data_IF_485418484161
#
_entry.id   IF_485418484161
#
_cell.length_a   1.000
_cell.length_b   1.000
_cell.length_c   1.000
_cell.angle_alpha   90.00
_cell.angle_beta   90.00
_cell.angle_gamma   90.00
#
_symmetry.space_group_name_H-M   'P 1'
#
loop_
_entity.id
_entity.type
_entity.pdbx_description
1 polymer ?
#
# COMPACT_ATOMS: atom_id res chain seq x y z
N UNK A 1 -2.04 0.50 22.81
CA UNK A 1 -0.98 1.87 22.71
C UNK A 1 -2.50 2.21 21.47
N UNK A 2 -2.92 3.32 21.59
CA UNK A 2 -3.75 4.21 20.65
C UNK A 2 -2.65 4.65 19.35
N UNK A 3 -3.45 5.48 19.14
CA UNK A 3 -2.24 6.40 17.78
C UNK A 3 -1.87 7.70 18.25
N UNK A 4 -2.63 8.31 19.29
CA UNK A 4 -1.69 9.44 19.94
C UNK A 4 -0.66 9.21 20.80
N UNK A 5 -1.10 7.88 21.37
CA UNK A 5 0.54 7.35 22.35
C UNK A 5 2.11 6.51 21.64
N UNK A 6 1.39 6.54 20.62
CA UNK A 6 2.53 5.82 19.66
C UNK A 6 3.41 7.22 18.79
N UNK A 7 2.20 8.51 18.44
CA UNK A 7 3.16 9.62 17.96
C UNK A 7 3.64 10.50 18.84
N UNK A 8 3.26 10.39 20.13
CA UNK A 8 4.18 10.96 21.17
C UNK A 8 5.51 9.95 21.76
N UNK A 9 5.29 8.52 21.89
CA UNK A 9 6.23 7.68 21.54
C UNK A 9 7.69 7.43 20.45
N UNK A 10 7.07 7.80 19.47
CA UNK A 10 8.08 8.22 18.41
C UNK A 10 9.03 9.53 18.43
N UNK A 11 7.88 10.93 19.12
CA UNK A 11 8.89 11.98 19.16
C UNK A 11 9.75 11.85 20.03
N UNK A 12 9.82 10.87 20.94
CA UNK A 12 10.40 10.88 22.24
C UNK A 12 11.90 10.03 22.16
N UNK A 13 12.04 8.90 21.04
CA UNK A 13 12.97 7.87 20.86
C UNK A 13 14.56 8.79 20.52
N UNK A 14 15.13 7.85 21.09
CA UNK A 14 16.76 9.06 21.34
C UNK A 14 17.52 7.69 20.96
N UNK A 15 17.65 7.29 20.65
CA UNK A 15 18.48 5.52 19.67
C UNK A 15 17.55 4.98 18.54
N UNK A 16 18.21 4.48 17.90
CA UNK A 16 18.04 3.70 16.46
C UNK A 16 17.78 1.89 17.13
N UNK A 17 17.73 2.17 18.87
CA UNK A 17 17.60 0.72 19.16
C UNK A 17 16.02 0.72 20.03
N UNK A 18 15.95 2.06 20.67
CA UNK A 18 14.55 2.05 21.17
C UNK A 18 13.94 1.83 19.93
N UNK A 19 13.52 2.38 18.35
CA UNK A 19 12.61 2.15 17.66
C UNK A 19 12.71 1.02 16.72
N UNK A 20 13.81 0.19 16.69
CA UNK A 20 13.70 -1.02 16.19
C UNK A 20 13.34 -1.98 17.31
N UNK A 21 13.22 -1.64 19.00
CA UNK A 21 12.51 -2.51 19.78
C UNK A 21 10.71 -2.09 19.91
N UNK A 22 10.65 -0.75 19.56
CA UNK A 22 9.30 -0.81 19.44
C UNK A 22 8.43 -1.52 18.39
N UNK A 23 9.35 -1.50 17.17
CA UNK A 23 8.67 -1.85 16.22
C UNK A 23 8.33 -3.45 16.22
N UNK A 24 9.31 -4.27 17.34
CA UNK A 24 9.19 -5.41 17.12
C UNK A 24 7.98 -5.83 18.59
N UNK A 25 7.83 -5.12 19.20
CA UNK A 25 6.88 -5.32 19.98
C UNK A 25 5.66 -4.91 19.72
N UNK A 26 5.38 -3.91 18.96
CA UNK A 26 4.26 -3.54 18.08
C UNK A 26 3.63 -4.35 16.72
N UNK A 27 5.02 -5.19 16.22
CA UNK A 27 4.70 -6.08 15.00
C UNK A 27 4.14 -7.33 15.86
N UNK A 28 4.86 -7.53 17.18
CA UNK A 28 4.38 -8.60 18.13
C UNK A 28 3.07 -8.83 18.86
N UNK A 29 2.62 -7.77 19.12
CA UNK A 29 1.10 -7.51 19.98
C UNK A 29 0.38 -7.54 18.65
N UNK A 30 0.76 -6.90 17.54
CA UNK A 30 -0.97 -6.95 16.45
C UNK A 30 -0.54 -8.00 15.61
N UNK A 31 0.65 -9.22 15.95
CA UNK A 31 0.24 -10.54 15.02
C UNK A 31 -0.61 -11.71 16.75
N UNK A 32 -0.54 -11.23 17.78
CA UNK A 32 -1.31 -11.78 18.61
C UNK A 32 -2.83 -11.74 18.46
N UNK A 33 -3.06 -10.80 18.06
CA UNK A 33 -4.20 -9.62 17.77
C UNK A 33 -5.13 -10.62 16.09
N UNK A 34 -4.46 -11.20 15.26
CA UNK A 34 -3.99 -11.75 13.86
C UNK A 34 -4.64 -12.50 14.39
N UNK A 35 -6.09 -13.45 13.14
CA UNK A 35 -6.22 -14.42 13.23
C UNK A 35 -6.13 -15.33 11.61
N UNK A 36 -5.71 -16.09 11.88
CA UNK A 36 -5.22 -17.36 10.42
C UNK A 36 -6.15 -16.72 9.09
N UNK A 37 -5.81 -16.60 8.03
CA UNK A 37 -6.49 -16.14 7.32
C UNK A 37 -5.66 -16.18 5.67
N UNK A 38 -6.47 -16.47 4.95
CA UNK A 38 -6.16 -16.26 3.17
C UNK A 38 -6.80 -14.74 2.54
N UNK A 39 -6.18 -13.72 2.38
CA UNK A 39 -6.56 -12.66 1.77
C UNK A 39 -6.03 -12.39 -0.08
N UNK A 40 -6.16 -11.46 -0.26
CA UNK A 40 -5.85 -10.86 -1.76
C UNK A 40 -6.55 -11.39 -2.61
N UNK A 41 -6.10 -11.34 -3.75
CA UNK A 41 -6.96 -11.46 -5.58
C UNK A 41 -7.96 -12.96 -5.54
N UNK A 42 -9.49 -12.36 -5.51
CA UNK A 42 -10.63 -13.66 -5.02
C UNK A 42 -9.95 -14.06 -3.85
N UNK A 43 -10.29 -13.68 -2.98
CA UNK A 43 -10.02 -14.15 -1.72
C UNK A 43 -11.07 -13.35 -0.22
N UNK A 44 -10.65 -11.87 -0.91
CA UNK A 44 -11.14 -10.68 0.04
C UNK A 44 -10.97 -9.49 -1.01
N UNK A 45 -11.77 -8.51 -0.77
CA UNK A 45 -12.19 -7.49 -1.09
C UNK A 45 -11.35 -6.26 -0.44
N UNK A 46 -11.47 -6.37 0.92
CA UNK A 46 -10.90 -5.19 2.08
C UNK A 46 -10.23 -6.38 3.24
N UNK A 47 -9.39 -5.76 4.09
CA UNK A 47 -8.75 -6.71 5.03
C UNK A 47 -8.28 -5.48 5.89
N UNK A 48 -8.25 -5.40 7.01
CA UNK A 48 -8.24 -4.85 8.38
C UNK A 48 -7.43 -4.77 9.14
N UNK A 49 -7.07 -5.92 9.13
CA UNK A 49 -6.10 -6.54 10.08
C UNK A 49 -4.48 -6.14 10.16
N UNK A 50 -3.95 -6.68 10.62
CA UNK A 50 -2.62 -6.33 10.48
C UNK A 50 -1.59 -7.86 9.63
N UNK A 51 -0.92 -7.90 8.50
CA UNK A 51 -0.46 -8.74 7.58
C UNK A 51 0.50 -9.10 8.45
N UNK A 52 -0.03 -10.27 9.74
CA UNK A 52 1.36 -10.91 10.14
C UNK A 52 1.55 -12.43 9.88
N UNK A 53 2.14 -13.38 10.08
CA UNK A 53 2.81 -14.54 9.56
C UNK A 53 1.79 -15.29 9.99
N UNK A 54 0.09 -15.56 10.33
CA UNK A 54 -1.02 -15.55 10.51
C UNK A 54 -1.73 -15.73 8.50
N UNK A 55 -1.61 -14.56 8.06
CA UNK A 55 -2.28 -13.58 7.54
C UNK A 55 -1.21 -14.17 5.80
N UNK A 56 -1.92 -15.15 5.01
CA UNK A 56 -1.44 -15.63 4.06
C UNK A 56 -2.05 -15.14 2.47
N UNK A 57 -1.14 -13.49 2.25
CA UNK A 57 -1.32 -12.43 1.34
C UNK A 57 -1.08 -13.05 -0.04
N UNK A 58 -2.25 -13.25 -0.77
CA UNK A 58 -2.53 -13.88 -2.29
C UNK A 58 -2.26 -12.82 -3.04
N UNK A 59 -1.09 -12.29 -3.48
CA UNK A 59 -0.94 -10.86 -4.65
C UNK A 59 -1.31 -11.63 -5.83
N UNK A 60 -1.17 -12.82 -6.40
CA UNK A 60 -1.79 -13.63 -7.23
C UNK A 60 -2.49 -14.51 -6.99
N UNK A 61 -3.66 -14.62 -7.57
CA UNK A 61 -4.03 -15.63 -7.16
C UNK A 61 -4.05 -17.27 -7.49
N UNK A 62 -3.84 -18.50 -7.08
CA UNK A 62 -3.57 -19.47 -7.27
C UNK A 62 -4.92 -20.32 -8.23
N UNK A 63 -4.70 -21.00 -9.22
CA UNK A 63 -5.41 -21.65 -10.19
C UNK A 63 -5.62 -23.13 -9.65
N UNK A 64 -6.08 -23.89 -10.43
CA UNK A 64 -6.56 -25.09 -10.16
C UNK A 64 -4.99 -26.02 -10.64
N UNK A 65 -4.14 -25.41 -11.29
CA UNK A 65 -2.81 -25.78 -11.98
C UNK A 65 -1.50 -25.46 -11.13
N UNK A 66 -1.70 -24.44 -10.58
CA UNK A 66 -0.71 -23.19 -10.04
C UNK A 66 -0.68 -22.70 -8.91
N UNK A 67 -0.06 -23.22 -7.88
CA UNK A 67 -0.49 -22.47 -6.45
C UNK A 67 0.83 -21.10 -6.28
N UNK A 68 0.39 -20.11 -5.99
CA UNK A 68 0.84 -19.04 -6.10
C UNK A 68 1.43 -18.65 -5.01
N UNK A 69 3.21 -18.19 -4.67
CA UNK A 69 3.24 -18.13 -3.09
C UNK A 69 2.67 -16.91 -2.32
N UNK A 70 2.70 -16.99 -0.93
CA UNK A 70 2.23 -16.30 -0.75
C UNK A 70 2.92 -14.93 -0.25
N UNK A 71 2.71 -13.75 -0.09
CA UNK A 71 3.59 -12.25 0.10
C UNK A 71 3.72 -12.46 1.65
N UNK A 72 5.04 -12.29 1.85
CA UNK A 72 5.50 -12.18 3.42
C UNK A 72 5.93 -10.85 3.89
N UNK A 73 5.70 -9.79 4.40
CA UNK A 73 6.15 -8.87 5.40
C UNK A 73 7.16 -8.63 6.11
N UNK A 74 8.38 -9.32 6.33
CA UNK A 74 9.55 -10.08 7.09
C UNK A 74 10.46 -9.32 7.10
N UNK A 75 10.66 -7.91 6.72
CA UNK A 75 11.53 -6.55 6.73
C UNK A 75 11.03 -5.98 7.65
N UNK A 76 12.28 -5.53 8.37
CA UNK A 76 11.60 -4.54 9.34
C UNK A 76 12.31 -3.53 8.77
N UNK A 77 13.34 -3.20 7.65
CA UNK A 77 13.66 -1.46 7.58
C UNK A 77 13.14 -0.63 6.83
N UNK A 78 11.74 -1.29 6.25
CA UNK A 78 10.70 0.02 5.65
C UNK A 78 10.18 0.90 7.30
N UNK A 79 9.89 0.11 8.05
CA UNK A 79 9.30 0.36 9.60
C UNK A 79 10.21 1.60 10.43
N UNK A 80 11.61 1.01 10.51
CA UNK A 80 12.46 1.40 10.66
C UNK A 80 12.98 3.14 10.08
N UNK A 81 13.46 3.09 9.05
CA UNK A 81 13.29 4.62 8.03
C UNK A 81 12.43 5.05 8.63
N UNK A 82 11.22 4.79 8.12
CA UNK A 82 10.17 5.88 8.36
C UNK A 82 10.06 5.94 9.41
N UNK A 83 10.09 5.30 10.62
CA UNK A 83 9.89 6.05 12.06
C UNK A 83 11.45 6.87 12.40
N UNK A 84 11.94 6.55 11.93
CA UNK A 84 13.47 7.43 12.63
C UNK A 84 13.12 8.71 11.60
N UNK A 85 12.80 8.82 10.18
CA UNK A 85 12.51 10.40 9.48
C UNK A 85 11.84 11.19 10.54
N UNK A 86 10.66 10.39 11.08
CA UNK A 86 9.46 10.56 12.18
C UNK A 86 9.57 10.88 12.75
N UNK A 87 10.65 10.21 13.95
CA UNK A 87 11.12 10.85 15.23
C UNK A 87 12.03 12.37 14.90
N UNK A 88 12.59 12.43 14.13
CA UNK A 88 13.46 13.53 13.57
C UNK A 88 12.92 14.68 13.26
N UNK A 89 11.68 14.24 12.65
CA UNK A 89 10.93 15.59 12.02
C UNK A 89 10.25 15.73 12.73
N UNK A 90 9.90 17.06 13.52
CA UNK A 90 9.11 17.88 13.93
C UNK A 90 7.41 18.23 13.37
N UNK A 91 7.70 18.02 12.59
CA UNK A 91 6.57 18.84 11.76
C UNK A 91 5.48 17.68 11.45
N UNK A 92 5.81 16.48 11.06
CA UNK A 92 4.49 15.18 11.12
C UNK A 92 3.65 15.21 11.86
N UNK A 93 2.46 16.21 12.11
CA UNK A 93 2.00 15.73 13.09
C UNK A 93 0.24 15.99 12.82
N UNK A 94 0.32 15.74 11.46
CA UNK A 94 -1.29 16.11 10.23
C UNK A 94 -0.78 14.86 9.67
N UNK A 95 -1.98 13.70 9.69
CA UNK A 95 -1.59 12.54 9.36
C UNK A 95 -1.91 12.55 7.62
N UNK A 96 -2.04 13.42 6.89
CA UNK A 96 -2.29 14.08 5.48
C UNK A 96 -0.41 14.16 5.24
N UNK A 97 -0.31 14.44 5.98
CA UNK A 97 1.56 14.96 5.40
C UNK A 97 2.21 13.12 5.86
N UNK A 98 1.97 12.55 6.65
CA UNK A 98 2.15 11.04 6.45
C UNK A 98 2.34 10.12 5.02
N UNK A 99 1.79 10.69 4.08
CA UNK A 99 1.47 9.69 2.71
C UNK A 99 2.40 10.20 2.11
N UNK A 100 2.93 11.22 2.01
CA UNK A 100 4.31 11.67 1.29
C UNK A 100 5.69 10.73 1.67
N UNK A 101 5.96 11.14 2.95
CA UNK A 101 6.98 10.61 3.20
C UNK A 101 7.24 8.91 3.27
N UNK A 102 5.50 8.55 3.77
CA UNK A 102 5.20 6.77 3.49
C UNK A 102 5.97 6.66 1.74
N UNK A 103 5.15 7.37 0.90
CA UNK A 103 5.08 6.94 -0.03
C UNK A 103 6.72 6.82 -0.89
N UNK A 104 7.65 7.83 -0.19
CA UNK A 104 8.42 7.75 -0.57
C UNK A 104 9.18 6.38 -0.34
N UNK A 105 9.17 6.40 0.95
CA UNK A 105 10.09 4.99 2.03
C UNK A 105 9.87 4.07 1.39
N UNK A 106 8.78 4.08 0.84
CA UNK A 106 8.18 2.36 0.20
C UNK A 106 8.60 2.65 -1.16
N UNK A 107 8.84 3.82 -2.01
CA UNK A 107 9.32 4.05 -3.24
C UNK A 107 10.36 3.71 -3.41
N UNK A 108 11.39 4.23 -2.02
CA UNK A 108 13.10 4.16 -1.98
C UNK A 108 13.09 2.50 -1.97
N UNK A 109 12.54 1.74 -1.08
CA UNK A 109 12.73 0.41 -0.85
C UNK A 109 11.79 -0.19 -1.85
N UNK A 110 11.15 -0.41 -2.77
CA UNK A 110 10.58 -1.22 -3.75
C UNK A 110 10.68 -1.20 -4.68
N UNK A 111 11.08 -0.04 -5.30
CA UNK A 111 11.26 0.79 -6.36
C UNK A 111 12.78 1.01 -7.05
N UNK A 112 12.92 1.33 -8.46
CA UNK A 112 14.43 1.72 -8.43
C UNK A 112 14.35 3.16 -9.15
N UNK A 113 14.90 3.95 -9.14
CA UNK A 113 14.84 5.49 -10.67
C UNK A 113 14.36 5.13 -11.68
N UNK A 114 15.21 3.93 -11.97
CA UNK A 114 14.76 3.39 -13.35
C UNK A 114 13.75 3.04 -13.70
N UNK A 115 12.90 2.16 -12.58
CA UNK A 115 11.98 1.47 -12.49
C UNK A 115 10.69 2.50 -13.31
N UNK A 116 10.30 3.70 -12.66
CA UNK A 116 9.48 4.40 -13.57
C UNK A 116 9.62 4.80 -15.04
N UNK A 117 10.57 4.76 -15.38
CA UNK A 117 10.80 4.85 -16.93
C UNK A 117 11.10 3.82 -17.39
N UNK A 118 10.68 2.63 -16.83
CA UNK A 118 10.63 1.12 -17.54
C UNK A 118 9.61 0.36 -16.83
N UNK A 119 8.51 0.11 -16.97
CA UNK A 119 7.05 -0.67 -15.93
C UNK A 119 7.56 -1.73 -16.93
N UNK A 120 7.67 -2.05 -18.22
CA UNK A 120 7.65 -3.41 -19.07
C UNK A 120 8.84 -4.22 -17.85
N UNK A 121 10.35 -3.72 -18.13
CA UNK A 121 11.30 -4.68 -17.50
C UNK A 121 10.58 -5.04 -15.98
N UNK A 122 10.04 -3.64 -15.18
CA UNK A 122 9.64 -4.13 -13.62
C UNK A 122 8.62 -5.44 -13.34
N UNK A 123 7.79 -5.06 -14.42
CA UNK A 123 6.60 -6.04 -14.45
C UNK A 123 7.04 -7.58 -14.72
N UNK A 124 8.24 -7.76 -15.71
CA UNK A 124 8.68 -8.80 -16.49
C UNK A 124 9.48 -9.55 -15.21
N UNK A 125 10.07 -8.76 -14.20
CA UNK A 125 11.27 -9.36 -12.91
C UNK A 125 10.46 -9.80 -11.65
N UNK A 126 8.92 -9.15 -11.84
CA UNK A 126 8.19 -9.57 -10.77
C UNK A 126 7.63 -10.53 -11.56
N UNK A 127 7.26 -10.97 -12.22
CA UNK A 127 6.53 -12.06 -12.66
C UNK A 127 7.52 -13.30 -13.11
N UNK A 128 8.72 -13.19 -13.03
CA UNK A 128 9.94 -13.93 -12.81
C UNK A 128 10.46 -14.32 -11.44
N UNK A 129 9.73 -13.63 -10.96
CA UNK A 129 10.18 -13.89 -9.37
C UNK A 129 9.16 -14.87 -8.73
N UNK A 130 7.67 -14.38 -9.05
CA UNK A 130 6.64 -15.63 -8.38
C UNK A 130 6.99 -16.89 -9.34
N UNK A 131 7.53 -17.21 -10.44
CA UNK A 131 7.72 -18.24 -11.84
C UNK A 131 8.55 -18.82 -10.76
N UNK A 132 9.57 -18.17 -10.37
CA UNK A 132 11.06 -19.01 -9.65
C UNK A 132 10.27 -19.59 -8.48
N UNK A 133 9.96 -18.52 -7.45
CA UNK A 133 9.45 -19.74 -6.32
C UNK A 133 8.34 -20.13 -6.27
N UNK A 134 7.43 -20.74 -7.25
CA UNK A 134 6.28 -21.65 -7.71
C UNK A 134 7.17 -22.49 -8.66
N UNK A 135 7.50 -22.63 -9.06
CA UNK A 135 8.15 -23.70 -9.56
C UNK A 135 9.37 -24.77 -8.61
N UNK A 136 9.84 -23.85 -7.99
CA UNK A 136 10.75 -24.37 -6.57
C UNK A 136 9.97 -24.96 -5.44
N UNK A 137 8.36 -25.06 -5.69
CA UNK A 137 7.56 -25.18 -5.22
C UNK A 137 7.53 -24.69 -3.44
N UNK A 138 8.07 -23.37 -3.21
CA UNK A 138 8.29 -22.24 -2.47
C UNK A 138 6.93 -21.85 -2.15
N UNK A 139 6.20 -21.73 -0.72
CA UNK A 139 5.29 -21.61 -0.78
C UNK A 139 4.94 -19.80 -0.29
N UNK A 140 5.87 -19.16 0.14
CA UNK A 140 6.00 -17.61 0.42
C UNK A 140 7.48 -17.36 -0.37
N UNK A 141 7.37 -15.74 -0.24
CA UNK A 141 8.09 -14.85 -0.86
C UNK A 141 8.16 -13.67 -0.09
N UNK A 142 9.56 -13.77 0.14
CA UNK A 142 9.87 -12.20 1.49
C UNK A 142 10.17 -11.33 0.47
N UNK A 143 9.05 -10.23 1.14
CA UNK A 143 9.32 -9.07 0.70
C UNK A 143 10.82 -8.07 0.03
N UNK A 144 12.16 -8.81 0.56
CA UNK A 144 13.03 -8.77 1.30
C UNK A 144 13.46 -8.59 -0.67
N UNK A 145 12.72 -10.14 -1.43
CA UNK A 145 13.12 -10.48 -2.95
C UNK A 145 12.98 -8.65 -3.60
N UNK A 146 11.93 -8.69 -3.41
CA UNK A 146 11.22 -7.27 -4.20
C UNK A 146 11.97 -5.93 -4.03
N UNK A 147 12.68 -6.00 -2.89
CA UNK A 147 13.70 -5.29 -2.40
C UNK A 147 14.65 -5.07 -3.21
N UNK A 148 15.30 -6.45 -3.53
CA UNK A 148 16.65 -7.05 -3.79
C UNK A 148 16.57 -6.73 -5.41
N UNK A 149 15.54 -6.72 -6.00
CA UNK A 149 15.11 -6.74 -7.43
C UNK A 149 14.41 -5.33 -7.77
N UNK A 150 13.89 -4.34 -6.93
CA UNK A 150 14.07 -3.74 -7.25
C UNK A 150 11.81 -3.66 -7.81
N UNK A 151 11.41 -4.47 -7.84
CA UNK A 151 10.50 -4.89 -8.70
C UNK A 151 8.83 -4.92 -7.66
N UNK A 152 8.86 -3.90 -6.62
CA UNK A 152 7.09 -4.14 -6.12
C UNK A 152 6.46 -3.44 -6.87
N UNK A 153 5.11 -4.05 -6.84
CA UNK A 153 3.89 -3.49 -7.41
C UNK A 153 2.81 -3.27 -6.37
N UNK A 154 1.67 -2.72 -6.96
CA UNK A 154 0.25 -2.66 -6.13
C UNK A 154 0.29 -2.90 -4.77
N UNK A 155 0.52 -4.76 -4.91
CA UNK A 155 0.10 -5.14 -4.05
C UNK A 155 1.46 -5.42 -2.85
N UNK A 156 2.50 -5.41 -3.23
CA UNK A 156 3.67 -5.12 -2.38
C UNK A 156 3.72 -3.63 -1.39
N UNK A 157 3.22 -2.77 -2.36
CA UNK A 157 3.18 -1.13 -2.28
C UNK A 157 2.27 -1.28 -1.30
N UNK A 158 1.02 -1.69 -1.62
CA UNK A 158 -0.21 -1.08 -0.46
C UNK A 158 -0.12 -2.31 0.84
N UNK A 159 0.45 -3.46 0.55
CA UNK A 159 0.27 -4.29 1.72
C UNK A 159 1.13 -3.49 2.97
N UNK A 160 2.41 -3.12 2.24
CA UNK A 160 3.76 -2.82 3.03
C UNK A 160 3.34 -1.09 3.85
N UNK A 161 2.37 -0.23 2.99
CA UNK A 161 2.16 1.07 3.63
C UNK A 161 0.64 0.25 4.35
N UNK A 162 -0.17 -0.57 4.34
CA UNK A 162 -0.60 -0.95 4.97
C UNK A 162 -0.48 -1.09 6.73
N UNK A 163 0.61 -1.94 6.72
CA UNK A 163 1.25 -2.78 7.58
C UNK A 163 2.22 -1.65 8.59
N UNK A 164 2.23 -0.30 7.77
CA UNK A 164 2.95 0.51 8.74
C UNK A 164 1.87 1.67 8.86
N UNK A 165 0.61 1.66 8.49
CA UNK A 165 -0.20 2.22 9.20
C UNK A 165 -0.94 1.75 10.33
N UNK A 166 -0.62 0.39 10.32
CA UNK A 166 -1.26 -0.31 11.48
C UNK A 166 -0.03 -0.30 12.58
N UNK A 167 1.22 -0.13 12.63
CA UNK A 167 2.66 0.21 13.72
C UNK A 167 2.17 1.17 14.27
N UNK A 168 1.51 2.64 12.82
CA UNK A 168 1.35 3.76 13.45
C UNK A 168 0.32 3.51 14.48
N UNK A 169 -0.86 2.67 14.54
CA UNK A 169 -1.65 2.78 14.88
C UNK A 169 -2.94 3.69 14.36
N UNK A 170 -2.92 3.87 13.01
CA UNK A 170 -4.03 4.67 12.10
C UNK A 170 -4.46 3.50 11.81
N UNK A 171 -6.32 3.62 11.96
CA UNK A 171 -6.47 2.77 11.09
C UNK A 171 -6.77 2.67 9.51
N UNK A 172 -6.40 1.33 8.75
CA UNK A 172 -6.49 1.28 7.51
C UNK A 172 -7.10 0.04 6.81
N UNK A 173 -7.58 -0.21 5.59
CA UNK A 173 -7.67 -0.94 4.98
C UNK A 173 -6.93 -1.40 3.91
N UNK A 174 -6.63 -2.30 3.34
CA UNK A 174 -6.16 -3.13 2.49
C UNK A 174 -7.13 -2.87 1.28
N UNK A 175 -7.05 -2.82 0.24
CA UNK A 175 -8.20 -2.92 -0.69
C UNK A 175 -7.86 -3.42 -1.76
N UNK A 176 -8.38 -4.47 -2.17
CA UNK A 176 -8.50 -5.72 -3.38
C UNK A 176 -9.45 -5.19 -4.29
N UNK A 177 -8.99 -4.36 -5.20
CA UNK A 177 -10.23 -3.71 -6.65
C UNK A 177 -9.66 -3.57 -7.45
N UNK A 178 -10.33 -2.58 -8.27
CA UNK A 178 -9.80 -1.95 -9.55
C UNK A 178 -9.45 -0.51 -9.68
N UNK A 179 -8.48 -0.39 -10.56
CA UNK A 179 -7.97 1.40 -10.82
C UNK A 179 -8.20 0.83 -12.55
N UNK A 180 -8.81 1.91 -12.99
CA UNK A 180 -9.65 1.68 -14.13
C UNK A 180 -10.34 0.73 -14.43
N UNK A 181 -9.81 -0.19 -15.38
CA UNK A 181 -10.16 -1.65 -15.63
C UNK A 181 -9.04 -2.64 -15.16
N UNK A 182 -8.52 -2.15 -14.45
CA UNK A 182 -6.94 -3.12 -13.74
C UNK A 182 -7.20 -3.35 -12.57
N UNK A 183 -6.90 -4.72 -12.11
CA UNK A 183 -6.72 -5.13 -10.95
C UNK A 183 -5.61 -4.43 -10.16
N UNK A 184 -5.99 -4.05 -8.83
CA UNK A 184 -5.37 -3.05 -8.57
C UNK A 184 -5.59 -3.30 -6.76
N UNK A 185 -4.22 -2.83 -6.01
CA UNK A 185 -4.20 -2.64 -4.76
C UNK A 185 -3.93 -1.91 -3.97
N UNK A 186 -4.82 -1.17 -3.00
CA UNK A 186 -4.19 0.28 -2.54
C UNK A 186 -4.53 0.63 -1.27
N UNK A 187 -4.74 1.37 -0.76
CA UNK A 187 -5.56 1.63 1.02
C UNK A 187 -6.69 2.74 1.09
N UNK A 188 -7.51 2.14 1.65
CA UNK A 188 -8.46 3.67 2.59
C UNK A 188 -7.86 3.54 3.93
N UNK A 189 -7.61 4.82 4.48
CA UNK A 189 -6.71 5.51 5.50
C UNK A 189 -8.09 6.20 5.87
N UNK A 190 -8.56 5.89 7.63
CA UNK A 190 -8.84 6.36 8.48
C UNK A 190 -8.78 6.80 9.47
N UNK A 191 -8.19 8.21 9.49
CA UNK A 191 -7.51 9.19 10.45
C UNK A 191 -8.33 9.56 11.79
N UNK A 192 -9.64 9.25 11.42
CA UNK A 192 -10.72 8.96 12.51
C UNK A 192 -10.97 8.08 12.95
N UNK A 193 -10.15 6.54 12.56
CA UNK A 193 -10.52 5.30 12.96
C UNK A 193 -12.01 5.06 12.31
N UNK A 194 -12.05 3.59 12.45
CA UNK A 194 -12.94 3.06 11.49
C UNK A 194 -14.65 3.53 11.01
N UNK A 195 -14.86 3.78 10.34
CA UNK A 195 -16.06 3.67 10.23
C UNK A 195 -16.12 5.95 10.29
N UNK A 196 -15.43 6.50 10.41
CA UNK A 196 -15.02 7.88 10.68
C UNK A 196 -15.37 8.81 9.65
N UNK A 197 -15.40 9.57 9.31
CA UNK A 197 -15.10 10.77 8.14
C UNK A 197 -13.55 11.74 8.75
N UNK A 198 -12.84 11.87 7.91
CA UNK A 198 -12.62 11.63 6.83
C UNK A 198 -11.77 10.41 6.01
N UNK A 199 -13.28 9.40 5.59
CA UNK A 199 -12.33 8.38 4.56
C UNK A 199 -11.14 8.64 3.58
N UNK A 200 -10.27 8.29 3.48
CA UNK A 200 -9.28 9.00 2.69
C UNK A 200 -8.63 7.54 1.57
N UNK A 201 -8.71 7.73 0.34
CA UNK A 201 -7.89 6.73 -0.53
C UNK A 201 -6.78 7.37 -0.76
N UNK A 202 -5.61 6.12 -0.07
CA UNK A 202 -4.32 6.36 -0.59
C UNK A 202 -3.68 5.21 -1.13
N UNK A 203 -2.66 5.95 -2.79
CA UNK A 203 -2.72 4.85 -3.51
C UNK A 203 -1.10 5.02 -3.33
N UNK A 204 -0.13 3.98 -2.80
CA UNK A 204 1.48 4.09 -2.51
C UNK A 204 2.05 4.00 -3.97
N UNK A 205 0.99 3.16 -5.26
CA UNK A 205 1.85 2.56 -6.45
C UNK A 205 1.64 4.31 -7.34
N UNK A 206 0.89 5.40 -6.82
CA UNK A 206 1.03 6.45 -7.89
C UNK A 206 2.31 7.80 -7.05
N UNK A 207 2.23 8.75 -7.92
CA UNK A 207 2.71 10.12 -6.90
C UNK A 207 1.37 11.32 -7.83
N UNK A 208 1.64 12.37 -6.95
CA UNK A 208 1.57 13.75 -7.31
C UNK A 208 2.99 14.21 -7.69
N UNK A 209 3.27 14.43 -9.38
CA UNK A 209 4.58 15.22 -9.21
C UNK A 209 4.20 16.84 -9.50
N UNK A 210 5.33 17.57 -9.01
CA UNK A 210 5.02 18.86 -9.54
C UNK A 210 6.43 19.37 -10.11
N UNK A 211 6.17 19.41 -11.19
CA UNK A 211 7.25 20.15 -12.38
C UNK A 211 7.39 21.36 -12.80
N UNK A 212 8.95 21.88 -13.00
CA UNK A 212 9.21 23.02 -13.71
C UNK A 212 9.28 22.95 -15.13
N UNK A 213 9.35 23.92 -15.71
CA UNK A 213 9.61 23.74 -17.45
C UNK A 213 10.93 22.75 -18.10
N UNK A 214 11.64 22.69 -17.03
CA UNK A 214 12.64 21.83 -17.56
C UNK A 214 12.52 20.02 -16.77
N UNK A 215 11.78 19.85 -16.00
CA UNK A 215 11.28 18.41 -15.18
C UNK A 215 10.65 18.55 -13.78
N UNK A 216 11.01 17.65 -13.28
CA UNK A 216 10.14 16.79 -12.65
C UNK A 216 11.19 17.54 -10.74
N UNK A 217 10.30 18.34 -9.51
CA UNK A 217 10.84 19.09 -8.67
C UNK A 217 11.05 18.44 -7.85
N UNK A 218 9.47 18.17 -7.50
CA UNK A 218 8.93 17.14 -6.21
C UNK A 218 8.00 16.29 -6.43
N UNK A 219 8.00 15.17 -5.75
CA UNK A 219 7.08 14.30 -5.82
C UNK A 219 6.14 13.90 -4.33
N UNK A 220 4.79 13.71 -4.35
CA UNK A 220 4.09 13.74 -3.12
C UNK A 220 3.19 12.35 -3.47
N UNK A 221 2.58 11.77 -2.45
CA UNK A 221 1.80 10.37 -2.14
C UNK A 221 0.63 11.08 -2.93
N UNK A 222 -0.14 9.63 -3.64
CA UNK A 222 -0.95 9.77 -4.11
C UNK A 222 -2.38 9.72 -3.12
N UNK A 223 -3.17 10.74 -2.80
CA UNK A 223 -4.47 10.02 -2.03
C UNK A 223 -5.60 11.41 -2.55
N UNK A 224 -6.49 11.38 -2.03
CA UNK A 224 -7.92 11.69 -1.96
C UNK A 224 -8.67 11.33 -0.53
N UNK A 225 -8.88 12.83 0.25
CA UNK A 225 -10.07 12.83 0.91
C UNK A 225 -11.58 12.44 0.49
N UNK A 226 -12.21 11.24 0.55
CA UNK A 226 -13.32 10.72 0.34
C UNK A 226 -14.67 11.71 0.73
N UNK A 227 -15.68 11.99 -0.30
CA UNK A 227 -16.72 11.85 0.27
C UNK A 227 -17.59 10.61 0.58
N UNK A 228 -18.57 10.59 1.63
CA UNK A 228 -19.43 9.94 1.80
C UNK A 228 -19.84 8.82 0.98
N UNK A 229 -20.69 9.61 -0.54
CA UNK A 229 -21.18 8.90 -1.39
C UNK A 229 -20.16 8.41 -2.56
N UNK A 230 -18.79 9.08 -2.40
CA UNK A 230 -17.58 8.39 -3.70
C UNK A 230 -17.40 6.83 -2.64
N UNK A 231 -16.87 6.59 -1.49
CA UNK A 231 -16.43 5.75 -0.63
C UNK A 231 -17.62 4.52 -0.58
N UNK A 232 -18.57 5.20 -0.61
CA UNK A 232 -20.03 4.10 -0.52
C UNK A 232 -20.13 3.81 -1.73
N UNK A 233 -20.25 4.44 -2.52
CA UNK A 233 -20.25 3.79 -4.11
C UNK A 233 -19.32 2.91 -5.14
N UNK A 234 -17.77 3.05 -4.25
CA UNK A 234 -16.36 2.51 -4.28
C UNK A 234 -16.93 0.76 -3.58
N UNK A 235 -17.56 0.75 -2.15
CA UNK A 235 -17.34 -0.33 -1.35
C UNK A 235 -19.06 -1.02 -1.68
N UNK A 236 -20.31 -0.49 -2.85
CA UNK A 236 -20.77 -0.98 -3.87
C UNK A 236 -19.88 -1.65 -5.00
N UNK A 237 -18.63 -1.44 -5.19
CA UNK A 237 -17.56 -2.06 -6.39
C UNK A 237 -18.30 -1.16 -7.57
N UNK A 238 -18.77 -0.12 -7.87
CA UNK A 238 -19.03 0.87 -8.86
C UNK A 238 -17.60 1.03 -8.91
N UNK A 239 -17.08 1.54 -10.49
CA UNK A 239 -16.21 2.19 -10.82
C UNK A 239 -16.44 4.07 -10.05
N UNK A 240 -15.79 4.35 -9.27
CA UNK A 240 -15.92 6.03 -9.06
C UNK A 240 -15.14 6.70 -9.53
N UNK A 241 -15.17 7.50 -10.40
CA UNK A 241 -14.25 8.49 -10.63
C UNK A 241 -13.61 9.68 -9.64
N UNK A 242 -12.39 9.32 -9.27
CA UNK A 242 -11.61 10.47 -8.48
C UNK A 242 -10.88 11.46 -9.12
N UNK A 243 -11.18 12.45 -8.51
CA UNK A 243 -10.74 13.82 -9.16
C UNK A 243 -9.33 14.10 -7.70
N UNK A 244 -8.15 14.24 -7.82
CA UNK A 244 -7.28 14.41 -6.78
C UNK A 244 -7.09 16.02 -7.00
N UNK A 245 -7.94 16.91 -7.88
CA UNK A 245 -7.73 18.14 -7.84
C UNK A 245 -7.66 19.02 -6.68
N UNK A 246 -8.79 18.79 -5.76
CA UNK A 246 -8.63 18.98 -4.53
C UNK A 246 -7.59 18.83 -3.23
N UNK A 247 -6.78 17.34 -3.74
CA UNK A 247 -5.56 16.92 -3.06
C UNK A 247 -4.26 17.95 -2.92
N UNK A 248 -4.33 18.37 -4.87
CA UNK A 248 -3.12 19.33 -5.13
C UNK A 248 -3.26 19.94 -4.17
N UNK A 249 -4.33 21.32 -4.36
CA UNK A 249 -5.21 22.52 -3.79
C UNK A 249 -4.43 22.12 -2.42
N UNK A 250 -4.62 21.13 -1.89
CA UNK A 250 -4.48 21.27 -0.52
C UNK A 250 -3.05 21.02 0.12
N UNK A 251 -2.38 20.37 -1.15
CA UNK A 251 -0.92 20.08 -0.49
C UNK A 251 0.23 21.61 -1.06
N UNK A 252 -0.20 22.16 -1.98
CA UNK A 252 -0.06 23.80 -2.49
C UNK A 252 0.19 24.59 -1.18
N UNK A 253 -1.27 24.27 -0.77
CA UNK A 253 -1.39 25.52 0.59
C UNK A 253 -0.71 25.40 1.87
N UNK A 254 -0.22 23.82 1.80
CA UNK A 254 0.38 23.41 2.94
C UNK A 254 1.92 23.13 2.56
N UNK A 255 2.69 23.08 1.42
CA UNK A 255 3.81 23.68 1.14
C UNK A 255 3.87 24.66 0.30
N UNK A 256 3.54 25.67 0.88
CA UNK A 256 3.66 26.55 -0.11
C UNK A 256 5.27 27.25 -1.12
N UNK A 257 6.14 27.23 -0.23
CA UNK A 257 7.63 27.40 -0.27
C UNK A 257 8.21 26.26 -1.51
N UNK A 258 7.42 25.57 -1.45
CA UNK A 258 8.07 24.27 -1.99
C UNK A 258 7.61 24.26 -3.06
N UNK A 259 5.44 24.27 -3.54
CA UNK A 259 5.04 23.99 -4.53
C UNK A 259 4.66 24.61 -4.93
N UNK A 260 4.52 26.09 -4.83
CA UNK A 260 3.99 27.29 -5.25
C UNK A 260 4.24 27.60 -6.44
N UNK A 261 3.81 27.92 -7.85
CA UNK A 261 4.48 28.09 -9.28
C UNK A 261 5.13 26.87 -9.86
N UNK A 262 4.70 25.81 -9.02
CA UNK A 262 5.22 24.63 -10.18
C UNK A 262 3.77 23.81 -11.06
N UNK A 263 4.11 23.21 -11.98
CA UNK A 263 2.58 22.61 -12.61
C UNK A 263 2.45 20.98 -11.70
N UNK A 264 1.34 21.55 -11.29
CA UNK A 264 0.86 19.79 -11.11
C UNK A 264 0.88 18.73 -11.84
N UNK A 265 1.42 17.57 -11.74
CA UNK A 265 0.82 16.27 -12.83
C UNK A 265 0.34 15.12 -12.18
N UNK A 266 -0.56 14.72 -12.63
CA UNK A 266 -1.11 13.68 -12.03
C UNK A 266 -2.15 13.02 -13.13
N UNK A 267 -2.92 11.69 -12.51
CA UNK A 267 -3.69 11.18 -13.62
C UNK A 267 -5.08 10.82 -12.21
N UNK A 268 -5.69 11.46 -13.07
CA UNK A 268 -7.45 11.23 -12.03
C UNK A 268 -7.84 9.41 -12.84
N UNK A 269 -7.95 8.74 -11.73
CA UNK A 269 -8.69 7.61 -12.31
C UNK A 269 -10.13 6.98 -11.59
N UNK A 270 -10.49 6.17 -11.73
CA UNK A 270 -11.62 5.37 -11.68
C UNK A 270 -11.43 4.42 -9.95
N UNK A 271 -11.73 4.24 -9.02
CA UNK A 271 -11.54 3.36 -8.31
C UNK A 271 -12.39 1.93 -7.87
N UNK A 272 -12.03 1.26 -7.73
CA UNK A 272 -13.39 0.21 -7.07
C UNK A 272 -13.05 -0.61 -5.86
N UNK A 273 -14.15 -1.13 -5.13
CA UNK A 273 -13.33 -2.23 -3.91
C UNK A 273 -14.34 -3.81 -4.59
N UNK A 274 -13.41 -4.36 -4.58
CA UNK A 274 -14.55 -6.00 -4.93
C UNK A 274 -14.09 -6.07 -6.54
N UNK A 275 -14.34 -6.78 -7.57
CA UNK A 275 -15.07 -6.75 -8.30
C UNK A 275 -15.34 -8.19 -9.08
N UNK A 276 -13.92 -9.12 -8.70
CA UNK A 276 -14.10 -10.19 -9.14
C UNK A 276 -14.59 -11.03 -8.87
N UNK A 277 -15.67 -12.11 -8.71
CA UNK A 277 -16.28 -12.90 -7.74
C UNK A 277 -15.45 -13.86 -6.86
N UNK A 278 -15.48 -13.79 -5.70
CA UNK A 278 -14.30 -14.71 -5.10
C UNK A 278 -14.36 -15.81 -5.98
N UNK A 279 -13.23 -16.58 -5.59
CA UNK A 279 -13.40 -18.04 -6.10
C UNK A 279 -14.25 -18.69 -5.57
N UNK A 280 -15.35 -19.28 -5.96
CA UNK A 280 -16.28 -20.27 -5.04
C UNK A 280 -15.19 -21.67 -5.34
N UNK A 281 -14.78 -21.84 -4.27
CA UNK A 281 -14.10 -23.35 -3.92
C UNK A 281 -15.02 -24.51 -3.90
N UNK A 282 -15.28 -24.73 -5.02
CA UNK A 282 -16.43 -26.30 -5.44
C UNK A 282 -15.26 -26.59 -5.44
N UNK A 283 -15.57 -27.71 -4.44
CA UNK A 283 -14.92 -29.12 -4.06
C UNK A 283 -15.42 -29.98 -5.05
N UNK A 284 -15.37 -29.47 -6.32
CA UNK A 284 -15.34 -30.88 -7.66
C UNK A 284 -15.11 -29.91 -8.85
N UNK A 285 -14.21 -31.00 -9.31
CA UNK A 285 -14.02 -31.31 -10.71
C UNK A 285 -14.39 -30.28 -12.05
N UNK A 286 -13.48 -29.87 -13.07
CA UNK A 286 -13.91 -30.35 -14.44
C UNK A 286 -13.78 -28.61 -15.09
N UNK A 287 -12.45 -29.09 -16.07
CA UNK A 287 -12.55 -28.91 -17.55
C UNK A 287 -13.26 -27.15 -17.52
N UNK A 288 -12.74 -25.80 -17.90
CA UNK A 288 -12.34 -25.02 -18.81
C UNK A 288 -11.10 -24.50 -19.23
N UNK A 289 -10.33 -24.16 -20.39
CA UNK A 289 -8.81 -23.97 -20.34
C UNK A 289 -9.40 -22.49 -21.03
N UNK A 290 -8.82 -21.29 -20.28
CA UNK A 290 -8.47 -20.26 -21.66
C UNK A 290 -7.94 -19.18 -21.11
N UNK A 291 -6.21 -19.11 -21.89
CA UNK A 291 -5.91 -17.81 -22.10
C UNK A 291 -5.65 -16.41 -21.00
N UNK A 292 -4.32 -16.46 -20.42
CA UNK A 292 -3.56 -15.64 -19.59
C UNK A 292 -3.33 -14.45 -20.63
N UNK A 293 -3.68 -13.44 -19.98
CA UNK A 293 -3.34 -12.09 -20.86
C UNK A 293 -1.64 -11.88 -20.04
#
# INVERSE_FOLDING_TARGET
>A
MDKEQIKEKIKNFKSDEEISNFIKERILFLETQSTEQIIGQFYTDTFNDFISSKIHYKSVASSNRLNFPNLVFDDITPYFELIKELSESKDYLNELFLFTPLMMNIFNYLSSKESKSNIEDTLYDRHRLYWDYMTKGESEISIKEFHKQKCGFCSENAGLAHNIFKILGIDSQLVIGKRNDENHAYNIVFPRGYGNQPAVLFDPSYSIDFKMENGCKYSTGYFKVLTIDEYNNMLAGNGTHIDIGSSVATLIRYYPNQLTGLIPNYENASYSIGNDSPLKIDSQKGNYGCRII
#
